data_IF_133101621792
#
_entry.id   IF_133101621792
#
_cell.length_a   1.000
_cell.length_b   1.000
_cell.length_c   1.000
_cell.angle_alpha   90.00
_cell.angle_beta   90.00
_cell.angle_gamma   90.00
#
_symmetry.space_group_name_H-M   'P 1'
#
loop_
_entity.id
_entity.type
_entity.pdbx_description
1 polymer ?
#
# COMPACT_ATOMS: atom_id res chain seq x y z
N UNK A 1 -3.52 4.85 14.94
CA UNK A 1 -3.40 6.01 13.91
C UNK A 1 -1.98 5.18 13.37
N UNK A 2 -1.92 5.20 12.52
CA UNK A 2 -0.99 4.99 11.44
C UNK A 2 0.77 5.60 11.92
N UNK A 3 1.66 5.39 12.53
CA UNK A 3 2.96 6.62 12.86
C UNK A 3 3.87 6.64 11.35
N UNK A 4 3.27 7.41 10.75
CA UNK A 4 4.26 7.89 9.24
C UNK A 4 5.74 8.36 9.53
N UNK A 5 5.71 8.49 10.64
CA UNK A 5 7.30 9.07 10.88
C UNK A 5 8.04 7.80 11.29
N UNK A 6 8.10 6.44 11.95
CA UNK A 6 8.25 5.37 11.48
C UNK A 6 7.93 4.31 10.33
N UNK A 7 6.65 4.59 9.64
CA UNK A 7 6.58 4.07 8.34
C UNK A 7 7.37 4.47 7.46
N UNK A 8 7.56 5.41 7.19
CA UNK A 8 8.35 5.96 6.17
C UNK A 8 9.91 5.95 6.17
N UNK A 9 10.67 5.99 7.51
CA UNK A 9 12.00 5.49 7.65
C UNK A 9 11.91 4.03 7.07
N UNK A 10 10.84 3.16 7.64
CA UNK A 10 10.88 1.85 6.99
C UNK A 10 10.92 1.36 5.47
N UNK A 11 10.35 2.06 4.86
CA UNK A 11 9.66 2.06 3.07
C UNK A 11 10.83 2.30 2.85
N UNK A 12 11.65 3.41 2.92
CA UNK A 12 13.15 4.02 2.77
C UNK A 12 14.02 2.78 2.46
N UNK A 13 14.38 2.32 3.93
CA UNK A 13 15.24 0.70 4.09
C UNK A 13 14.70 -0.36 3.16
N UNK A 14 13.97 -0.74 3.14
CA UNK A 14 13.03 -1.43 2.01
C UNK A 14 13.40 -1.22 0.56
N UNK A 15 13.13 -0.01 0.41
CA UNK A 15 13.36 0.31 -0.98
C UNK A 15 14.68 0.56 -1.08
N UNK A 16 15.93 0.67 -0.62
CA UNK A 16 17.10 0.45 -0.80
C UNK A 16 17.52 -0.99 -0.58
N UNK A 17 17.05 -1.66 0.27
CA UNK A 17 17.24 -3.32 0.33
C UNK A 17 16.65 -3.75 -1.02
N UNK A 18 15.72 -3.05 -2.24
CA UNK A 18 15.27 -3.64 -3.09
C UNK A 18 15.94 -3.31 -4.31
N UNK A 19 17.21 -2.18 -4.07
CA UNK A 19 18.03 -1.57 -4.94
C UNK A 19 17.32 -1.02 -5.95
N UNK A 20 16.22 0.09 -5.61
CA UNK A 20 15.10 0.93 -6.48
C UNK A 20 15.73 2.47 -5.72
N UNK A 21 15.50 3.29 -7.15
CA UNK A 21 15.56 4.49 -7.06
C UNK A 21 14.06 5.00 -6.65
N UNK A 22 14.07 6.21 -6.09
CA UNK A 22 12.83 6.90 -5.90
C UNK A 22 11.77 6.82 -7.43
N UNK A 23 12.68 7.26 -8.43
CA UNK A 23 11.57 7.25 -10.04
C UNK A 23 11.48 6.29 -10.39
N UNK A 24 12.22 4.96 -10.21
CA UNK A 24 11.91 3.20 -10.33
C UNK A 24 10.54 3.01 -9.31
N UNK A 25 10.93 3.55 -8.60
CA UNK A 25 9.89 3.44 -7.43
C UNK A 25 8.56 4.12 -7.65
N UNK A 26 8.76 5.14 -7.85
CA UNK A 26 7.54 6.04 -8.53
C UNK A 26 6.73 5.34 -9.81
N UNK A 27 7.42 5.11 -10.68
CA UNK A 27 7.21 4.43 -12.33
C UNK A 27 6.64 2.93 -11.57
N UNK A 28 7.04 1.93 -10.81
CA UNK A 28 6.53 0.69 -10.76
C UNK A 28 5.06 0.98 -9.88
N UNK A 29 4.97 1.80 -9.27
CA UNK A 29 3.36 2.11 -8.79
C UNK A 29 2.84 2.84 -9.81
N UNK A 30 2.43 2.53 -11.06
CA UNK A 30 1.68 3.42 -12.14
C UNK A 30 0.99 4.00 -11.36
N UNK A 31 1.18 4.96 -10.77
CA UNK A 31 0.03 6.03 -10.30
C UNK A 31 0.31 7.37 -10.91
N UNK A 32 0.06 8.18 -12.17
CA UNK A 32 0.32 8.98 -12.28
C UNK A 32 0.56 10.47 -11.14
N UNK A 33 -0.20 10.35 -10.17
CA UNK A 33 -0.56 11.12 -8.96
C UNK A 33 0.39 11.18 -7.94
N UNK A 34 1.13 10.22 -8.29
CA UNK A 34 2.31 10.35 -7.26
C UNK A 34 3.71 10.09 -7.59
N UNK A 35 4.67 11.20 -7.48
CA UNK A 35 5.82 11.10 -8.09
C UNK A 35 7.13 10.78 -6.97
N UNK A 36 8.51 10.97 -7.63
CA UNK A 36 9.92 10.35 -7.13
C UNK A 36 9.95 11.71 -5.65
N UNK A 37 9.19 12.06 -5.69
CA UNK A 37 8.81 13.89 -4.77
C UNK A 37 8.35 13.45 -3.46
N UNK A 38 7.23 13.04 -3.98
CA UNK A 38 5.91 12.42 -3.35
C UNK A 38 6.56 11.03 -2.27
N UNK A 39 7.05 10.32 -2.56
CA UNK A 39 8.07 9.08 -2.41
C UNK A 39 9.19 9.55 -1.21
N UNK A 40 9.53 10.45 -1.62
CA UNK A 40 10.76 11.38 -0.80
C UNK A 40 10.15 12.04 0.15
N UNK A 41 9.29 12.67 0.33
CA UNK A 41 8.88 13.96 1.61
C UNK A 41 8.10 12.53 2.18
N UNK A 42 7.36 11.54 2.08
CA UNK A 42 6.90 10.04 2.82
C UNK A 42 8.12 9.45 3.85
N UNK A 43 9.20 9.21 2.76
CA UNK A 43 10.11 8.39 3.16
C UNK A 43 10.61 9.79 4.74
N UNK A 44 10.11 10.67 4.65
CA UNK A 44 10.98 11.41 5.38
C UNK A 44 9.48 11.79 6.79
N UNK A 45 8.39 10.83 6.57
CA UNK A 45 7.40 11.05 7.52
C UNK A 45 5.89 11.89 7.10
N UNK A 46 5.95 12.42 6.09
CA UNK A 46 4.79 13.09 5.03
C UNK A 46 3.41 11.94 5.04
N UNK A 47 2.58 12.21 5.17
CA UNK A 47 1.21 10.92 5.02
C UNK A 47 1.49 10.08 3.38
N UNK A 48 1.04 8.82 3.53
CA UNK A 48 0.69 8.48 1.93
C UNK A 48 -1.10 7.64 1.66
N UNK A 49 -1.55 7.46 1.31
CA UNK A 49 -2.94 6.93 1.54
C UNK A 49 -2.21 5.59 0.86
N UNK A 50 -3.07 4.65 1.95
CA UNK A 50 -2.80 3.24 1.81
C UNK A 50 -2.62 2.42 0.86
N UNK A 51 -3.49 2.91 0.04
CA UNK A 51 -3.78 2.59 -1.44
C UNK A 51 -1.94 2.19 -2.21
N UNK A 52 -1.33 3.43 -1.89
CA UNK A 52 -0.22 3.67 -2.04
C UNK A 52 0.91 2.92 -1.21
N UNK A 53 0.67 2.57 0.06
CA UNK A 53 1.37 1.93 0.66
C UNK A 53 1.43 0.63 1.06
N UNK A 54 0.27 -0.10 0.14
CA UNK A 54 0.22 -0.97 -0.02
C UNK A 54 0.55 -2.02 -1.43
N UNK A 55 0.28 -0.82 -2.12
CA UNK A 55 1.46 -1.47 -3.66
C UNK A 55 2.66 -1.07 -3.95
N UNK A 56 3.35 0.32 -3.28
CA UNK A 56 5.02 -0.08 -2.22
C UNK A 56 5.34 -1.18 -2.00
N UNK A 57 4.57 -1.79 -0.68
CA UNK A 57 4.64 -2.93 0.21
C UNK A 57 5.00 -4.28 -1.37
N UNK A 58 3.85 -4.44 -1.78
CA UNK A 58 3.50 -5.44 -2.40
C UNK A 58 3.67 -5.76 -4.17
N UNK A 59 3.73 -4.42 -4.68
CA UNK A 59 3.96 -4.45 -5.94
C UNK A 59 5.19 -3.84 -6.43
N UNK A 60 5.96 -3.00 -5.90
CA UNK A 60 7.00 -2.35 -5.92
C UNK A 60 8.51 -3.13 -5.05
N UNK A 61 8.19 -2.74 -3.77
CA UNK A 61 9.41 -3.77 -3.27
C UNK A 61 9.44 -5.23 -2.79
N UNK A 62 8.27 -5.21 -3.30
CA UNK A 62 7.69 -7.77 -3.15
C UNK A 62 8.23 -7.96 -1.66
N UNK A 63 7.60 -6.77 -0.86
CA UNK A 63 7.70 -7.21 0.60
C UNK A 63 6.90 -7.77 1.42
N UNK A 64 6.35 -8.32 2.45
CA UNK A 64 4.84 -8.09 3.19
C UNK A 64 4.64 -6.68 3.70
N UNK A 65 3.35 -6.72 4.07
CA UNK A 65 3.11 -5.11 4.00
C UNK A 65 3.00 -4.63 6.11
N UNK A 66 3.20 -6.30 6.83
CA UNK A 66 4.21 -6.02 7.69
C UNK A 66 5.05 -5.17 8.19
N UNK A 67 6.28 -5.37 6.63
CA UNK A 67 7.14 -4.77 6.39
C UNK A 67 7.32 -3.55 6.57
N UNK A 68 6.22 -2.96 6.57
CA UNK A 68 6.13 -1.12 6.19
C UNK A 68 5.40 -0.92 7.56
N UNK A 69 4.09 -1.81 7.75
CA UNK A 69 2.77 -1.23 8.45
C UNK A 69 3.19 -2.67 10.01
N UNK A 70 3.43 -2.12 11.22
CA UNK A 70 3.70 -3.09 12.23
C UNK A 70 2.48 -3.25 12.79
N UNK A 71 1.85 -4.35 12.70
CA UNK A 71 1.02 -5.21 12.85
C UNK A 71 0.75 -6.84 12.44
N UNK A 72 -0.17 -7.34 12.30
CA UNK A 72 -0.49 -8.79 12.14
C UNK A 72 -0.85 -8.68 10.40
N UNK A 73 -0.02 -7.91 9.33
CA UNK A 73 -0.34 -8.17 8.35
C UNK A 73 0.25 -8.60 7.20
N UNK A 74 0.40 -9.94 6.81
CA UNK A 74 0.87 -11.07 6.51
C UNK A 74 0.61 -11.30 4.86
N UNK A 75 0.12 -9.82 4.13
CA UNK A 75 -0.11 -9.44 2.43
C UNK A 75 1.00 -9.61 2.30
N UNK A 76 1.47 -10.47 1.21
CA UNK A 76 2.34 -9.80 0.16
C UNK A 76 1.70 -9.58 -1.31
N UNK A 77 0.80 -9.67 -1.49
CA UNK A 77 -0.17 -8.77 -2.44
C UNK A 77 -0.90 -7.79 -2.56
N UNK A 78 -1.11 -7.08 -3.68
CA UNK A 78 -2.54 -6.07 -3.65
C UNK A 78 -3.83 -7.08 -3.39
N UNK A 79 -3.92 -7.82 -3.91
CA UNK A 79 -4.83 -8.84 -4.08
C UNK A 79 -5.62 -9.82 -3.02
N UNK A 80 -4.35 -10.28 -2.85
CA UNK A 80 -4.51 -10.96 -0.35
C UNK A 80 -4.92 -9.51 0.17
N UNK A 81 -4.50 -8.36 0.13
CA UNK A 81 -5.17 -7.36 1.34
C UNK A 81 -6.53 -7.23 0.73
N UNK A 82 -6.89 -6.92 -0.24
CA UNK A 82 -8.11 -6.35 -1.09
C UNK A 82 -9.26 -7.62 -0.64
N UNK A 83 -9.01 -8.48 -0.63
CA UNK A 83 -9.93 -9.83 -0.47
C UNK A 83 -9.93 -10.15 1.06
N UNK A 84 -8.94 -9.94 1.94
CA UNK A 84 -8.70 -9.85 3.69
C UNK A 84 -9.62 -8.47 3.66
N UNK A 85 -9.86 -7.29 3.55
CA UNK A 85 -10.43 -6.73 3.45
C UNK A 85 -12.17 -6.81 3.04
N UNK A 86 -12.17 -7.18 1.92
CA UNK A 86 -13.71 -7.19 1.67
C UNK A 86 -14.23 -7.98 2.54
N UNK A 87 -13.67 -9.50 2.80
CA UNK A 87 -14.63 -10.59 4.21
C UNK A 87 -14.30 -10.27 5.41
N UNK A 88 -13.55 -8.32 5.34
CA UNK A 88 -13.61 -7.75 6.78
C UNK A 88 -13.02 -8.72 8.05
N UNK A 89 -11.73 -9.57 7.44
CA UNK A 89 -11.08 -10.14 8.43
C UNK A 89 -9.95 -8.78 8.60
N UNK A 90 -9.67 -8.02 8.38
CA UNK A 90 -8.81 -6.20 8.14
C UNK A 90 -10.20 -5.50 9.32
N UNK A 91 -10.00 -5.16 10.30
CA UNK A 91 -10.43 -4.60 11.14
C UNK A 91 -10.69 -3.36 10.60
N UNK A 92 -11.75 -2.33 10.65
CA UNK A 92 -11.98 -1.11 10.68
C UNK A 92 -11.12 -0.24 11.05
N UNK A 93 -10.01 -0.84 12.09
CA UNK A 93 -8.68 0.06 12.53
C UNK A 93 -8.25 0.82 11.67
N UNK A 94 -7.85 -0.45 10.38
CA UNK A 94 -7.08 0.43 9.37
C UNK A 94 -7.67 1.39 8.74
N UNK A 95 -9.39 1.30 8.30
CA UNK A 95 -10.00 2.48 8.12
C UNK A 95 -10.41 3.83 8.86
N UNK A 96 -9.97 3.61 10.08
CA UNK A 96 -10.50 4.52 11.35
C UNK A 96 -9.20 5.34 11.49
N UNK A 97 -8.37 4.77 11.24
CA UNK A 97 -6.42 5.71 11.64
C UNK A 97 -6.28 6.64 10.61
N UNK A 98 -6.72 6.83 9.34
CA UNK A 98 -6.69 7.66 7.98
C UNK A 98 -6.18 7.29 6.80
N UNK A 99 -6.78 6.33 6.78
CA UNK A 99 -6.70 5.33 5.29
C UNK A 99 -8.41 5.06 5.07
N UNK A 100 -9.25 6.15 4.92
CA UNK A 100 -10.34 6.42 4.36
C UNK A 100 -9.89 6.20 2.81
N UNK A 101 -9.82 4.65 2.58
CA UNK A 101 -10.63 3.81 0.98
C UNK A 101 -12.25 3.81 1.18
N UNK A 102 -12.74 4.60 0.63
CA UNK A 102 -14.57 4.85 0.57
C UNK A 102 -14.54 2.76 0.67
N UNK A 103 -15.50 2.49 1.15
CA UNK A 103 -15.93 0.98 0.80
C UNK A 103 -16.86 1.00 -0.19
N UNK A 104 -16.98 1.80 -0.68
CA UNK A 104 -17.72 1.63 -2.29
C UNK A 104 -16.10 1.93 -3.44
N UNK A 105 -15.37 2.72 -3.19
CA UNK A 105 -13.96 2.56 -4.02
C UNK A 105 -13.51 1.23 -3.95
N UNK A 106 -13.19 0.39 -3.05
CA UNK A 106 -12.84 -0.61 -2.62
C UNK A 106 -13.43 -2.11 -3.07
N UNK A 107 -14.78 -1.63 -3.27
CA UNK A 107 -15.42 -2.71 -3.96
C UNK A 107 -15.91 -2.23 -5.21
N UNK A 108 -15.93 -1.35 -5.89
CA UNK A 108 -15.55 -1.08 -7.24
C UNK A 108 -14.21 -1.50 -8.07
N UNK A 109 -13.59 -1.61 -7.16
CA UNK A 109 -11.78 -1.80 -7.59
C UNK A 109 -11.94 -3.86 -7.27
N UNK A 110 -12.43 -4.02 -6.48
CA UNK A 110 -12.53 -5.51 -6.83
C UNK A 110 -13.53 -6.28 -7.77
N UNK A 111 -14.39 -5.39 -8.30
CA UNK A 111 -15.54 -5.83 -8.89
C UNK A 111 -15.01 -5.43 -10.75
N UNK A 112 -13.91 -4.29 -10.56
CA UNK A 112 -13.19 -4.25 -12.03
C UNK A 112 -11.98 -5.63 -11.90
N UNK A 113 -11.81 -6.16 -11.08
CA UNK A 113 -10.65 -6.81 -11.27
C UNK A 113 -11.26 -8.41 -11.58
N UNK A 114 -12.52 -8.69 -10.54
CA UNK A 114 -13.22 -9.86 -11.14
C UNK A 114 -13.59 -9.74 -12.70
N UNK A 115 -13.71 -8.88 -13.53
CA UNK A 115 -14.35 -8.75 -14.41
C UNK A 115 -13.34 -8.50 -15.74
N UNK A 116 -12.46 -8.16 -15.09
CA UNK A 116 -10.84 -8.32 -15.80
C UNK A 116 -10.50 -9.41 -15.69
N UNK A 117 -10.22 -10.53 -14.58
CA UNK A 117 -9.84 -11.96 -14.75
C UNK A 117 -10.01 -12.75 -14.59
N UNK A 118 -11.93 -12.81 -14.62
CA UNK A 118 -13.36 -13.88 -14.79
C UNK A 118 -12.88 -14.50 -13.57
N UNK A 119 -12.24 -14.46 -11.91
CA UNK A 119 -12.32 -15.02 -11.11
C UNK A 119 -13.45 -14.44 -10.41
N UNK A 120 -14.28 -15.42 -10.00
CA UNK A 120 -15.40 -14.99 -9.17
C UNK A 120 -15.25 -15.68 -7.64
#
# INVERSE_FOLDING_TARGET
>A
MLDFKQIGPRAKQTRLAANLTLDQAAAALAMPAVTAQDLARFENGAPLSAVVLIKLACNVYKCQLATLLHGPYPYTTEQEWIQAYLRAEVSEDILADGLKIDRLEARDRVRLYEEQTGVR
#
